data_IF_061894609679
#
_entry.id   IF_061894609679
#
_cell.length_a   1.000
_cell.length_b   1.000
_cell.length_c   1.000
_cell.angle_alpha   90.00
_cell.angle_beta   90.00
_cell.angle_gamma   90.00
#
_symmetry.space_group_name_H-M   'P 1'
#
loop_
_entity.id
_entity.type
_entity.pdbx_description
1 polymer ?
#
# COMPACT_ATOMS: atom_id res chain seq x y z
N UNK A 1 -15.91 3.88 75.49
CA UNK A 1 -16.61 3.77 73.69
C UNK A 1 -16.24 4.24 73.07
N UNK A 2 -15.56 4.19 72.16
CA UNK A 2 -14.67 4.89 71.12
C UNK A 2 -14.32 4.05 70.17
N UNK A 3 -15.37 3.92 69.11
CA UNK A 3 -15.47 3.33 67.51
C UNK A 3 -14.60 4.41 66.75
N UNK A 4 -13.44 3.35 66.46
CA UNK A 4 -12.84 4.30 65.07
C UNK A 4 -13.48 3.36 63.63
N UNK A 5 -13.53 4.04 63.04
CA UNK A 5 -14.06 3.95 61.64
C UNK A 5 -12.81 3.70 60.65
N UNK A 6 -12.67 2.91 60.31
CA UNK A 6 -11.51 2.64 59.12
C UNK A 6 -12.09 2.71 57.78
N UNK A 7 -11.57 3.38 56.98
CA UNK A 7 -11.86 3.85 55.72
C UNK A 7 -10.62 3.39 54.74
N UNK A 8 -11.09 2.25 53.92
CA UNK A 8 -10.03 1.34 53.09
C UNK A 8 -10.75 1.64 52.05
N UNK A 9 -9.02 3.16 51.50
CA UNK A 9 -8.94 3.43 50.08
C UNK A 9 -8.16 2.71 49.47
N UNK A 10 -8.85 1.73 48.24
CA UNK A 10 -8.78 0.93 47.79
C UNK A 10 -8.18 1.78 46.45
N UNK A 11 -6.81 1.67 46.46
CA UNK A 11 -6.09 2.60 45.14
C UNK A 11 -6.10 1.25 44.26
N UNK A 12 -6.49 1.39 43.26
CA UNK A 12 -6.81 0.73 41.63
C UNK A 12 -5.65 1.12 40.87
N UNK A 13 -4.32 0.20 41.18
CA UNK A 13 -3.11 1.02 40.70
C UNK A 13 -3.86 -0.16 39.21
N UNK A 14 -3.81 0.74 38.01
CA UNK A 14 -3.91 0.40 36.48
C UNK A 14 -2.67 0.17 36.46
N UNK A 15 -2.62 -1.03 36.13
CA UNK A 15 -1.36 -1.50 35.25
C UNK A 15 -1.54 -1.05 33.58
N UNK A 16 -0.65 -0.47 33.04
CA UNK A 16 -0.65 0.03 32.01
C UNK A 16 0.31 -1.37 31.60
N UNK A 17 -0.47 -2.00 31.26
CA UNK A 17 -0.02 -2.68 29.71
C UNK A 17 0.66 -2.46 27.90
N UNK A 18 2.24 -2.14 28.56
CA UNK A 18 2.70 -1.48 27.30
C UNK A 18 2.35 -2.45 26.19
N UNK A 19 1.40 -1.62 25.12
CA UNK A 19 1.81 -2.59 23.94
C UNK A 19 2.96 -2.21 23.08
N UNK A 20 3.68 -3.60 22.71
CA UNK A 20 4.93 -3.47 21.99
C UNK A 20 4.28 -3.89 20.87
N UNK A 21 5.09 -2.89 19.79
CA UNK A 21 4.80 -3.15 17.97
C UNK A 21 5.77 -4.35 18.19
N UNK A 22 5.47 -5.19 16.86
CA UNK A 22 6.71 -6.54 16.44
C UNK A 22 6.38 -5.98 15.03
N UNK A 23 7.90 -5.86 14.45
CA UNK A 23 8.29 -5.62 13.03
C UNK A 23 8.62 -7.38 13.03
N UNK A 24 7.69 -8.08 11.74
CA UNK A 24 8.37 -9.27 11.10
C UNK A 24 9.33 -8.88 9.98
N UNK A 25 9.79 -9.66 9.55
CA UNK A 25 10.42 -10.03 7.82
C UNK A 25 10.29 -11.03 7.68
N UNK A 26 9.31 -10.76 6.13
CA UNK A 26 9.32 -12.12 5.17
C UNK A 26 8.94 -11.87 4.08
N UNK A 27 9.13 -12.83 3.29
CA UNK A 27 8.99 -12.98 1.70
C UNK A 27 7.67 -13.55 1.45
N UNK A 28 6.92 -13.89 2.55
CA UNK A 28 5.84 -14.99 1.88
C UNK A 28 4.32 -14.44 2.43
N UNK A 29 3.58 -13.69 1.80
CA UNK A 29 2.55 -13.51 2.08
C UNK A 29 1.44 -14.40 4.19
N UNK A 30 1.79 -15.62 3.53
CA UNK A 30 1.09 -16.79 3.74
C UNK A 30 1.50 -16.33 5.63
N UNK A 31 2.62 -15.89 5.92
CA UNK A 31 3.19 -15.76 7.03
C UNK A 31 2.42 -14.68 7.92
N UNK A 32 1.49 -13.81 7.32
CA UNK A 32 0.76 -12.89 7.94
C UNK A 32 -0.60 -13.42 8.44
N UNK A 33 -0.96 -14.95 8.04
CA UNK A 33 -2.32 -15.55 8.75
C UNK A 33 -2.07 -15.36 9.88
N UNK A 34 -1.14 -16.19 10.65
CA UNK A 34 -0.97 -16.39 12.09
C UNK A 34 -1.15 -15.34 12.60
N UNK A 35 -0.92 -13.84 12.04
CA UNK A 35 -0.97 -12.87 12.81
C UNK A 35 -2.72 -12.04 12.78
N UNK A 36 -3.41 -12.74 12.02
CA UNK A 36 -4.58 -11.90 11.67
C UNK A 36 -6.00 -12.74 12.70
N UNK A 37 -6.52 -12.11 13.48
CA UNK A 37 -7.86 -12.66 13.62
C UNK A 37 -9.00 -12.23 13.52
N UNK A 38 -9.65 -12.45 14.88
CA UNK A 38 -11.27 -11.08 13.99
C UNK A 38 -11.35 -10.22 14.52
N UNK A 39 -10.37 -9.40 15.54
CA UNK A 39 -10.65 -8.13 15.94
C UNK A 39 -9.23 -6.99 15.10
N UNK A 40 -8.41 -8.26 13.94
CA UNK A 40 -7.87 -7.40 13.55
C UNK A 40 -8.17 -6.41 11.81
N UNK A 41 -7.70 -5.18 11.66
CA UNK A 41 -7.66 -4.49 10.48
C UNK A 41 -6.47 -4.60 10.06
N UNK A 42 -6.34 -5.43 8.40
CA UNK A 42 -5.26 -5.93 7.64
C UNK A 42 -5.16 -4.64 6.68
N UNK A 43 -3.64 -3.86 6.79
CA UNK A 43 -3.72 -2.68 5.76
C UNK A 43 -2.51 -3.17 4.96
N UNK A 44 -3.09 -3.15 3.69
CA UNK A 44 -2.30 -3.62 2.65
C UNK A 44 -1.65 -2.53 1.60
N UNK A 45 -0.22 -2.58 1.40
CA UNK A 45 0.44 -1.58 0.58
C UNK A 45 -0.12 -2.40 -1.20
N UNK A 46 0.15 -1.78 -2.01
CA UNK A 46 -0.13 -1.85 -3.32
C UNK A 46 1.21 -2.15 -4.00
N UNK A 47 1.97 -1.10 -4.49
CA UNK A 47 2.78 -1.47 -5.28
C UNK A 47 4.40 -2.51 -5.05
N UNK A 48 4.98 -3.34 -5.46
CA UNK A 48 5.84 -4.09 -4.99
C UNK A 48 5.27 -4.51 -3.70
N UNK A 49 4.19 -4.53 -3.23
CA UNK A 49 3.43 -5.79 -2.58
C UNK A 49 2.31 -6.29 -2.40
N UNK A 50 1.29 -6.07 -2.76
CA UNK A 50 0.16 -6.81 -3.54
C UNK A 50 0.42 -6.96 -4.75
N UNK A 51 0.69 -6.14 -5.78
CA UNK A 51 0.88 -6.59 -7.35
C UNK A 51 2.47 -5.69 -7.69
N UNK A 52 2.74 -5.96 -8.44
CA UNK A 52 3.80 -4.92 -9.27
C UNK A 52 3.52 -5.29 -11.12
N UNK A 53 3.81 -4.21 -11.83
CA UNK A 53 3.62 -3.88 -13.16
C UNK A 53 3.71 -5.38 -14.05
N UNK A 54 2.73 -6.07 -14.90
CA UNK A 54 3.09 -6.63 -15.50
C UNK A 54 4.16 -6.74 -17.29
N UNK A 55 4.28 -5.16 -17.31
CA UNK A 55 4.76 -4.66 -18.09
C UNK A 55 6.07 -3.98 -17.79
N UNK A 56 7.34 -3.93 -18.07
CA UNK A 56 8.45 -3.25 -17.93
C UNK A 56 8.45 -1.37 -18.23
N UNK A 57 7.15 -1.23 -18.60
CA UNK A 57 6.75 0.27 -18.99
C UNK A 57 5.61 -0.12 -17.73
N UNK A 58 5.75 1.23 -16.73
CA UNK A 58 4.64 1.13 -15.46
C UNK A 58 5.39 0.41 -14.54
N UNK A 59 6.38 -0.27 -14.59
CA UNK A 59 7.00 -0.83 -13.18
C UNK A 59 7.83 0.44 -12.39
N UNK A 60 7.66 0.53 -11.41
CA UNK A 60 8.78 1.31 -10.23
C UNK A 60 9.99 1.98 -10.79
N UNK A 61 11.35 1.35 -11.33
CA UNK A 61 12.12 1.23 -11.95
C UNK A 61 12.20 2.48 -12.94
N UNK A 62 10.88 2.31 -13.88
CA UNK A 62 10.62 2.91 -15.16
C UNK A 62 10.45 4.12 -14.75
N UNK A 63 9.75 4.19 -13.62
CA UNK A 63 9.78 6.19 -13.57
C UNK A 63 11.04 6.40 -12.43
N UNK A 64 11.78 5.65 -11.91
CA UNK A 64 12.88 6.48 -11.30
C UNK A 64 14.03 6.74 -12.21
N UNK A 65 13.92 6.39 -13.61
CA UNK A 65 14.70 6.43 -14.56
C UNK A 65 14.30 7.17 -15.60
N UNK A 66 12.74 7.29 -15.67
CA UNK A 66 12.13 8.91 -16.15
C UNK A 66 12.31 10.21 -15.20
N UNK A 67 12.47 9.68 -14.12
CA UNK A 67 12.87 11.09 -13.19
C UNK A 67 14.03 11.34 -12.89
N UNK A 68 15.30 10.27 -13.42
CA UNK A 68 16.75 10.43 -13.27
C UNK A 68 17.11 10.98 -14.67
N UNK A 69 16.24 10.78 -16.01
CA UNK A 69 16.66 11.58 -16.80
C UNK A 69 16.63 12.87 -16.75
N UNK A 70 15.35 13.39 -16.29
CA UNK A 70 14.82 14.65 -15.93
C UNK A 70 16.15 15.47 -15.27
N UNK A 71 16.27 15.00 -13.88
CA UNK A 71 17.43 15.60 -12.94
C UNK A 71 18.79 15.81 -13.69
N UNK A 72 18.81 15.04 -14.74
CA UNK A 72 20.26 15.07 -15.14
C UNK A 72 19.95 16.13 -16.12
N UNK A 73 19.25 16.54 -17.09
CA UNK A 73 18.86 18.04 -17.67
C UNK A 73 18.51 18.99 -16.52
N UNK A 74 19.11 18.94 -15.37
CA UNK A 74 19.19 20.43 -14.13
C UNK A 74 17.99 20.63 -13.65
N UNK A 75 16.72 19.63 -13.95
CA UNK A 75 15.76 19.59 -12.86
C UNK A 75 16.06 19.26 -11.64
N UNK A 76 15.10 19.94 -10.39
CA UNK A 76 15.49 19.79 -9.48
C UNK A 76 14.19 18.37 -9.24
N UNK A 77 14.41 17.24 -8.00
CA UNK A 77 13.77 16.27 -8.10
C UNK A 77 11.97 16.63 -7.84
N UNK A 78 11.43 17.51 -7.36
CA UNK A 78 10.09 18.45 -7.37
C UNK A 78 9.77 18.81 -8.47
N UNK A 79 10.44 19.47 -10.22
CA UNK A 79 10.14 19.84 -10.74
C UNK A 79 10.32 18.13 -11.94
N UNK A 80 11.17 17.78 -11.68
CA UNK A 80 10.84 16.19 -12.56
C UNK A 80 9.46 15.55 -11.66
N UNK A 81 9.64 15.17 -10.64
CA UNK A 81 8.27 14.73 -10.51
C UNK A 81 6.90 15.28 -10.93
N UNK A 82 6.70 16.54 -11.09
CA UNK A 82 5.24 17.57 -11.61
C UNK A 82 5.71 17.19 -12.97
N UNK A 83 7.09 17.10 -13.76
CA UNK A 83 6.58 17.45 -15.48
C UNK A 83 6.66 15.68 -15.70
N UNK A 84 7.41 14.86 -15.07
CA UNK A 84 6.90 13.11 -15.23
C UNK A 84 5.58 12.97 -14.84
N UNK A 85 4.82 13.35 -14.31
CA UNK A 85 3.54 13.07 -13.58
C UNK A 85 1.76 12.78 -14.68
N UNK A 86 1.97 13.83 -15.60
CA UNK A 86 1.42 13.26 -16.41
C UNK A 86 1.40 11.98 -17.88
N UNK A 87 3.12 11.85 -17.83
CA UNK A 87 3.39 10.38 -18.78
C UNK A 87 2.90 8.91 -17.62
N UNK A 88 2.67 9.46 -15.84
CA UNK A 88 3.06 8.29 -15.46
C UNK A 88 1.39 8.17 -15.47
N UNK A 89 0.69 8.93 -15.05
CA UNK A 89 -0.70 8.78 -15.08
C UNK A 89 -1.26 7.92 -16.18
N UNK A 90 -1.37 8.11 -17.43
CA UNK A 90 -1.36 8.23 -18.87
C UNK A 90 -0.59 6.30 -18.94
N UNK A 91 0.84 6.08 -18.81
CA UNK A 91 1.00 4.94 -18.34
C UNK A 91 0.42 3.80 -17.47
N UNK A 92 0.05 4.76 -16.29
CA UNK A 92 -1.18 3.41 -15.82
C UNK A 92 -2.58 3.17 -15.76
N UNK A 93 -3.18 4.18 -16.67
CA UNK A 93 -4.35 3.70 -17.29
C UNK A 93 -4.19 2.90 -18.17
N UNK A 94 -2.78 2.70 -19.42
CA UNK A 94 -2.80 1.46 -19.96
C UNK A 94 -1.55 0.09 -19.32
N UNK A 95 -0.98 0.37 -18.71
CA UNK A 95 -0.38 -1.19 -18.19
C UNK A 95 -1.00 -1.70 -17.16
N UNK A 96 -0.60 -3.17 -17.26
CA UNK A 96 -1.40 -4.38 -16.06
C UNK A 96 -0.70 -4.68 -15.13
N UNK A 97 -1.52 -5.01 -14.17
CA UNK A 97 -0.19 -5.33 -12.84
C UNK A 97 -0.53 -6.78 -12.69
N UNK A 98 0.09 -7.63 -12.19
CA UNK A 98 0.08 -8.91 -12.06
C UNK A 98 0.39 -9.51 -10.18
N UNK A 99 -0.21 -9.99 -9.17
CA UNK A 99 0.44 -10.39 -8.20
C UNK A 99 1.89 -10.52 -7.52
N UNK A 100 2.15 -10.30 -6.99
CA UNK A 100 3.86 -10.43 -7.09
C UNK A 100 4.07 -11.53 -6.07
N UNK A 101 3.01 -12.37 -5.49
CA UNK A 101 2.66 -13.69 -5.09
C UNK A 101 1.49 -14.57 -5.99
N UNK A 102 1.59 -15.88 -6.22
CA UNK A 102 0.55 -16.53 -6.69
C UNK A 102 -0.66 -16.53 -5.73
N UNK A 103 -0.38 -16.48 -4.50
CA UNK A 103 -1.38 -16.77 -3.16
C UNK A 103 -1.83 -15.35 -2.64
N UNK A 104 -1.09 -14.39 -3.49
CA UNK A 104 -1.34 -12.67 -2.75
C UNK A 104 -2.96 -12.72 -2.44
N UNK A 105 -3.95 -12.86 -3.99
CA UNK A 105 -5.14 -12.53 -3.88
C UNK A 105 -5.92 -13.70 -3.15
N UNK A 106 -5.53 -14.67 -3.67
CA UNK A 106 -6.43 -16.02 -2.72
C UNK A 106 -6.19 -16.08 -1.54
N UNK A 107 -5.12 -15.27 -0.72
CA UNK A 107 -5.34 -15.07 0.80
C UNK A 107 -5.93 -14.11 1.64
N UNK A 108 -6.29 -12.74 0.18
CA UNK A 108 -6.86 -11.89 0.81
C UNK A 108 -8.64 -12.07 0.73
N UNK A 109 -8.84 -13.16 -0.10
CA UNK A 109 -10.13 -13.39 -0.75
C UNK A 109 -10.33 -14.16 0.94
N UNK A 110 -9.74 -15.28 1.17
CA UNK A 110 -9.77 -16.33 1.92
C UNK A 110 -10.27 -15.08 3.71
N UNK A 111 -9.13 -14.86 3.70
CA UNK A 111 -9.40 -13.62 5.07
C UNK A 111 -10.68 -12.56 5.02
N UNK A 112 -11.28 -12.27 3.66
CA UNK A 112 -11.93 -11.31 3.43
C UNK A 112 -13.60 -12.28 4.09
N UNK A 113 -13.58 -13.27 3.83
CA UNK A 113 -14.38 -14.33 3.55
C UNK A 113 -14.97 -14.71 4.90
N UNK A 114 -13.33 -14.17 5.49
CA UNK A 114 -13.86 -14.66 7.13
C UNK A 114 -13.94 -13.40 8.01
N UNK A 115 -14.50 -12.57 7.24
CA UNK A 115 -15.10 -11.11 8.15
C UNK A 115 -13.98 -10.48 8.43
N UNK A 116 -12.61 -10.52 8.00
CA UNK A 116 -11.62 -9.45 8.55
C UNK A 116 -11.77 -8.21 7.56
N UNK A 117 -11.40 -7.21 8.45
CA UNK A 117 -11.61 -5.85 7.52
C UNK A 117 -10.39 -5.96 7.30
N UNK A 118 -10.66 -5.71 5.64
CA UNK A 118 -8.91 -5.28 4.75
C UNK A 118 -9.17 -4.15 3.97
N UNK A 119 -8.03 -2.86 4.30
CA UNK A 119 -8.02 -2.17 3.03
C UNK A 119 -6.51 -1.67 2.67
N UNK A 120 -6.90 -1.34 1.58
CA UNK A 120 -5.33 -0.98 0.62
C UNK A 120 -5.00 0.71 1.75
N UNK A 121 -3.45 1.15 1.50
CA UNK A 121 -3.06 1.83 1.98
C UNK A 121 -1.85 1.96 1.51
N UNK A 122 -1.75 3.05 0.44
CA UNK A 122 -0.96 3.12 -0.62
C UNK A 122 -0.48 4.57 -1.33
N UNK A 123 1.15 5.21 -1.37
CA UNK A 123 1.25 6.06 -1.62
C UNK A 123 0.84 7.05 -3.02
N UNK A 124 0.15 6.27 -3.81
CA UNK A 124 -0.17 6.88 -5.35
C UNK A 124 -0.92 7.90 -5.07
N UNK A 125 -0.40 8.50 -5.66
CA UNK A 125 -1.42 9.57 -6.07
C UNK A 125 -2.76 9.75 -6.18
N UNK A 126 -3.80 10.58 -5.41
CA UNK A 126 -5.18 10.32 -6.63
C UNK A 126 -5.45 10.63 -7.67
N UNK A 127 -4.43 11.20 -8.88
CA UNK A 127 -4.99 11.19 -10.31
C UNK A 127 -4.83 9.50 -10.28
N UNK A 128 -3.92 8.81 -9.82
CA UNK A 128 -4.40 7.35 -10.48
C UNK A 128 -5.60 6.28 -9.73
N UNK A 129 -6.33 6.74 -9.28
CA UNK A 129 -7.36 6.47 -8.35
C UNK A 129 -8.07 5.24 -9.22
N UNK A 130 -8.57 6.15 -10.30
CA UNK A 130 -9.49 4.99 -11.39
C UNK A 130 -8.53 3.96 -11.99
N UNK A 131 -7.27 4.34 -12.28
CA UNK A 131 -6.06 3.36 -12.77
C UNK A 131 -6.53 1.89 -11.78
N UNK A 132 -6.20 2.70 -10.39
CA UNK A 132 -5.27 1.66 -9.38
C UNK A 132 -6.58 0.97 -8.75
N UNK A 133 -7.79 1.43 -9.08
CA UNK A 133 -9.23 0.49 -8.52
C UNK A 133 -9.56 -0.77 -9.81
N UNK A 134 -8.92 -0.40 -11.22
CA UNK A 134 -9.00 -1.55 -11.79
C UNK A 134 -8.33 -1.60 -12.14
N UNK A 135 -6.83 -1.62 -11.76
CA UNK A 135 -6.11 -2.37 -11.87
C UNK A 135 -5.89 -3.93 -10.41
N UNK A 136 -6.93 -3.34 -9.40
CA UNK A 136 -6.92 -4.21 -8.61
C UNK A 136 -8.26 -5.01 -8.49
N UNK A 137 -9.09 -4.90 -9.25
CA UNK A 137 -10.25 -5.48 -9.63
C UNK A 137 -10.31 -6.05 -10.98
N UNK A 138 -8.68 -6.12 -11.86
CA UNK A 138 -8.41 -6.65 -12.87
C UNK A 138 -7.40 -8.09 -11.85
N UNK A 139 -7.66 -8.17 -11.13
CA UNK A 139 -7.08 -9.07 -10.30
C UNK A 139 -7.73 -9.71 -9.58
N UNK A 140 -9.30 -9.52 -9.59
CA UNK A 140 -10.66 -10.34 -8.84
C UNK A 140 -10.56 -10.10 -7.12
N UNK A 141 -10.11 -9.29 -6.99
CA UNK A 141 -10.38 -8.35 -5.49
C UNK A 141 -10.58 -7.17 -5.66
N UNK A 142 -10.89 -7.20 -4.26
CA UNK A 142 -12.18 -5.91 -4.33
C UNK A 142 -11.84 -5.55 -2.69
N UNK A 143 -11.46 -4.29 -2.41
CA UNK A 143 -10.71 -3.47 -0.98
C UNK A 143 -12.37 -3.42 -0.33
N UNK A 144 -13.45 -2.52 -0.81
CA UNK A 144 -14.22 -2.54 -0.42
C UNK A 144 -15.42 -3.31 0.03
N UNK A 145 -15.83 -4.44 0.27
CA UNK A 145 -16.19 -6.07 0.47
C UNK A 145 -16.25 -5.59 2.20
N UNK A 146 -14.98 -5.21 2.80
CA UNK A 146 -14.81 -5.77 4.37
C UNK A 146 -14.14 -4.49 4.81
N UNK A 147 -13.94 -3.51 3.90
CA UNK A 147 -12.89 -1.68 4.02
C UNK A 147 -14.16 -1.39 5.33
N UNK A 148 -13.72 -0.53 6.44
CA UNK A 148 -14.19 -0.20 7.72
C UNK A 148 -15.12 1.10 6.83
N UNK A 149 -15.59 1.45 6.23
CA UNK A 149 -16.61 1.93 5.29
C UNK A 149 -16.95 2.27 3.73
N UNK A 150 -17.74 2.73 3.55
CA UNK A 150 -18.48 2.43 2.21
C UNK A 150 -18.21 3.76 1.46
N UNK A 151 -18.05 4.84 2.11
CA UNK A 151 -17.83 6.32 1.79
C UNK A 151 -16.76 6.38 0.74
N UNK A 152 -16.97 7.38 -0.28
CA UNK A 152 -15.79 8.15 -1.02
C UNK A 152 -15.52 9.73 -0.36
N UNK A 153 -14.01 10.11 0.37
CA UNK A 153 -14.21 11.14 0.80
C UNK A 153 -12.67 11.70 0.93
N UNK A 154 -12.39 12.63 0.76
CA UNK A 154 -11.11 13.63 1.15
C UNK A 154 -10.80 13.38 2.37
N UNK A 155 -9.54 12.58 2.60
CA UNK A 155 -8.78 13.09 4.10
C UNK A 155 -7.86 14.00 3.76
N UNK A 156 -8.59 14.93 5.01
CA UNK A 156 -7.95 16.62 5.06
C UNK A 156 -6.38 16.61 5.88
N UNK A 157 -5.04 16.31 4.68
CA UNK A 157 -3.79 16.79 4.99
C UNK A 157 -2.57 17.64 3.69
N UNK A 158 -1.58 17.74 3.95
CA UNK A 158 -0.44 18.92 3.39
C UNK A 158 -0.67 18.17 1.88
N UNK A 159 -0.79 17.05 1.45
CA UNK A 159 -1.05 17.05 -0.25
C UNK A 159 -2.68 16.11 -0.81
N UNK A 160 -2.87 16.20 -1.45
CA UNK A 160 -3.95 15.25 -1.86
C UNK A 160 -3.99 14.13 -1.24
N UNK A 161 -5.30 13.81 -0.77
CA UNK A 161 -5.39 12.33 -0.24
C UNK A 161 -6.71 12.01 -0.44
N UNK A 162 -7.19 10.46 -0.62
CA UNK A 162 -8.16 10.60 -0.55
C UNK A 162 -8.85 8.99 0.01
N UNK A 163 -9.62 8.74 0.21
CA UNK A 163 -10.33 7.25 0.76
C UNK A 163 -11.36 6.70 -0.56
N UNK A 164 -11.19 5.94 -1.00
CA UNK A 164 -12.04 5.12 -2.20
C UNK A 164 -11.95 3.97 -2.59
N UNK A 165 -13.46 2.97 -2.51
CA UNK A 165 -13.43 1.71 -2.59
C UNK A 165 -12.55 0.91 -1.17
N UNK A 166 -12.34 1.23 -0.43
CA UNK A 166 -11.37 0.56 0.61
C UNK A 166 -9.83 0.76 0.41
N UNK A 167 -9.59 1.88 -0.72
CA UNK A 167 -8.32 2.07 -0.61
C UNK A 167 -7.95 3.54 0.09
N UNK A 168 -6.74 3.85 0.67
CA UNK A 168 -6.48 5.40 1.02
C UNK A 168 -5.27 5.36 0.80
N UNK A 169 -5.53 6.39 -0.26
CA UNK A 169 -4.26 7.31 -0.84
C UNK A 169 -3.50 8.23 0.15
N UNK A 170 -2.69 8.04 0.47
CA UNK A 170 -1.84 8.89 1.24
C UNK A 170 -0.92 9.76 0.26
N UNK A 171 -0.75 9.38 -1.16
CA UNK A 171 0.29 10.31 -1.60
C UNK A 171 1.58 10.87 -1.64
N UNK A 172 1.93 11.19 -2.38
CA UNK A 172 3.34 11.21 -2.15
C UNK A 172 3.33 12.22 -1.33
N UNK A 173 5.07 12.13 -0.44
CA UNK A 173 5.37 12.98 0.17
C UNK A 173 4.87 13.37 1.90
N UNK A 174 3.20 12.18 2.05
CA UNK A 174 2.42 12.10 3.01
C UNK A 174 3.57 11.16 4.03
N UNK A 175 3.39 10.92 5.11
CA UNK A 175 3.54 9.80 5.63
C UNK A 175 1.66 8.79 6.18
N UNK A 176 2.32 7.40 6.07
CA UNK A 176 0.60 6.62 6.11
C UNK A 176 -0.35 6.78 7.25
N UNK A 177 1.04 6.60 8.81
CA UNK A 177 0.66 7.14 10.02
C UNK A 177 -0.15 8.50 10.12
N UNK A 178 0.58 9.51 9.73
CA UNK A 178 -0.51 10.51 9.98
C UNK A 178 -1.84 10.77 8.90
N UNK A 179 -1.99 10.36 7.85
CA UNK A 179 -2.93 10.55 7.05
C UNK A 179 -4.01 9.05 8.00
N UNK A 180 -3.46 8.29 8.01
CA UNK A 180 -4.51 6.80 8.79
C UNK A 180 -4.95 7.15 9.89
N UNK A 181 -4.35 8.52 10.55
CA UNK A 181 -5.18 8.64 11.70
C UNK A 181 -5.96 9.68 11.82
N UNK A 182 -5.52 10.38 10.86
CA UNK A 182 -7.00 11.19 10.37
C UNK A 182 -7.72 10.70 9.61
N UNK A 183 -7.91 9.51 8.74
CA UNK A 183 -8.78 8.46 8.60
C UNK A 183 -9.45 8.19 9.49
N UNK A 184 -8.52 7.61 10.56
CA UNK A 184 -9.49 6.78 11.79
C UNK A 184 -10.55 7.89 12.65
N UNK A 185 -9.96 9.09 12.76
CA UNK A 185 -10.90 9.80 13.20
C UNK A 185 -12.21 11.04 12.51
N UNK A 186 -11.56 10.82 11.00
CA UNK A 186 -12.96 11.01 9.93
C UNK A 186 -14.30 9.54 10.10
N UNK A 187 -13.97 8.64 10.52
CA UNK A 187 -14.64 7.71 10.40
C UNK A 187 -15.27 7.17 11.81
N UNK A 188 -15.34 7.71 13.11
CA UNK A 188 -15.49 7.60 14.29
C UNK A 188 -14.58 5.69 14.69
N UNK A 189 -14.09 5.30 14.35
CA UNK A 189 -13.85 3.78 14.06
C UNK A 189 -12.22 3.52 14.98
N UNK A 190 -11.92 2.73 15.70
CA UNK A 190 -10.91 2.23 16.42
C UNK A 190 -10.63 1.38 16.29
N UNK A 191 -9.50 0.36 15.32
CA UNK A 191 -9.36 -1.03 15.21
C UNK A 191 -8.44 -1.43 16.91
N UNK A 192 -8.71 -2.72 17.42
CA UNK A 192 -7.86 -3.36 18.36
C UNK A 192 -6.91 -3.71 18.21
N UNK A 193 -6.39 -4.15 17.08
CA UNK A 193 -5.39 -4.42 16.21
C UNK A 193 -5.11 -3.84 14.42
N UNK A 194 -3.96 -3.75 14.49
CA UNK A 194 -3.36 -3.50 13.00
C UNK A 194 -2.36 -4.52 12.56
N UNK A 195 -2.44 -4.97 11.57
CA UNK A 195 -1.23 -5.44 11.04
C UNK A 195 -1.06 -4.75 9.44
N UNK A 196 -0.01 -4.00 9.51
CA UNK A 196 0.53 -3.59 8.12
C UNK A 196 0.91 -4.48 7.34
N UNK A 197 1.05 -4.84 6.05
CA UNK A 197 2.04 -5.66 4.93
C UNK A 197 2.50 -4.41 4.12
N UNK A 198 3.51 -4.28 4.35
CA UNK A 198 4.64 -3.07 3.27
C UNK A 198 5.82 -3.47 2.69
N UNK A 199 6.30 -3.04 1.42
CA UNK A 199 7.93 -3.10 1.01
C UNK A 199 9.01 -2.47 1.74
N UNK A 200 8.29 -1.28 1.74
CA UNK A 200 9.05 -0.20 2.51
C UNK A 200 9.08 -0.30 4.02
N UNK A 201 10.24 -1.34 4.59
CA UNK A 201 10.40 -0.85 6.32
C UNK A 201 10.34 0.57 6.80
N UNK A 202 10.48 1.54 6.29
CA UNK A 202 10.21 3.22 6.47
C UNK A 202 8.56 3.08 7.07
N UNK A 203 7.78 2.45 6.17
CA UNK A 203 6.79 2.55 6.71
C UNK A 203 5.90 1.75 7.05
N UNK A 204 6.43 0.53 7.53
CA UNK A 204 6.21 -0.85 8.82
C UNK A 204 6.74 0.50 10.23
N UNK A 205 7.94 0.72 10.09
CA UNK A 205 7.93 1.79 11.21
C UNK A 205 7.59 2.33 11.65
N UNK A 206 6.76 3.00 10.87
CA UNK A 206 5.88 4.45 11.05
C UNK A 206 4.76 4.32 11.49
N UNK A 207 4.12 3.55 11.35
CA UNK A 207 3.00 2.99 11.70
C UNK A 207 3.19 2.17 12.94
N UNK A 208 3.79 1.47 13.92
CA UNK A 208 4.18 1.47 15.03
C UNK A 208 3.54 2.35 15.99
N UNK A 209 4.02 3.67 15.68
CA UNK A 209 3.08 4.94 16.68
C UNK A 209 1.51 4.21 16.72
N UNK A 210 0.98 3.93 16.21
CA UNK A 210 -0.87 3.63 16.73
C UNK A 210 -0.59 3.02 17.75
N UNK A 211 0.03 2.25 18.53
CA UNK A 211 0.49 1.93 19.80
C UNK A 211 0.35 2.95 20.79
N UNK A 212 0.55 3.90 20.30
CA UNK A 212 0.63 5.29 21.60
C UNK A 212 -0.59 5.73 21.50
N UNK A 213 -1.41 5.58 20.42
CA UNK A 213 -3.40 5.39 20.13
C UNK A 213 -4.49 3.90 20.91
N UNK A 214 -3.04 3.42 21.68
CA UNK A 214 -3.30 1.88 22.13
C UNK A 214 -4.32 1.12 21.14
N UNK A 215 -3.45 1.19 20.23
CA UNK A 215 -3.61 0.07 18.99
C UNK A 215 -2.80 -0.88 18.90
N UNK A 216 -2.78 -2.13 19.20
CA UNK A 216 -2.04 -3.48 18.69
C UNK A 216 -1.68 -3.39 17.80
N UNK A 217 -0.16 -3.41 17.50
CA UNK A 217 0.55 -2.80 16.18
C UNK A 217 1.11 -4.27 15.90
N UNK A 218 1.19 -5.45 14.56
CA UNK A 218 2.57 -5.88 14.00
C UNK A 218 2.23 -5.17 12.69
N UNK A 219 4.09 -5.07 12.81
CA UNK A 219 4.52 -4.53 10.99
C UNK A 219 5.33 -5.07 10.72
N UNK A 220 4.41 -5.95 9.15
CA UNK A 220 5.51 -6.64 8.25
C UNK A 220 5.98 -6.40 6.91
N UNK A 221 6.63 -6.25 7.17
CA UNK A 221 7.98 -5.98 6.04
C UNK A 221 8.64 -7.24 5.36
N UNK A 222 7.92 -6.52 4.20
CA UNK A 222 7.41 -7.47 2.98
C UNK A 222 8.26 -7.40 1.94
N UNK A 223 9.54 -8.31 1.94
CA UNK A 223 10.68 -8.33 0.97
C UNK A 223 10.43 -9.08 -0.01
N UNK A 224 9.84 -9.89 -0.67
CA UNK A 224 9.15 -10.57 -1.68
C UNK A 224 9.98 -10.28 -3.34
N UNK A 225 9.05 -8.70 -3.09
CA UNK A 225 10.21 -8.08 -4.44
C UNK A 225 12.15 -8.01 -4.83
N UNK A 226 12.53 -8.17 -3.48
CA UNK A 226 13.80 -8.28 -4.03
C UNK A 226 14.56 -9.86 -4.19
N UNK A 227 13.50 -10.71 -4.12
CA UNK A 227 13.61 -12.07 -4.75
C UNK A 227 12.77 -12.28 -6.18
N UNK A 228 11.82 -11.32 -6.68
CA UNK A 228 11.30 -11.63 -7.62
C UNK A 228 11.82 -11.59 -9.08
N UNK A 229 11.87 -12.44 -10.13
CA UNK A 229 12.56 -12.47 -11.12
C UNK A 229 12.64 -10.95 -11.66
N UNK A 230 13.39 -10.08 -11.94
CA UNK A 230 13.54 -8.88 -12.92
C UNK A 230 12.53 -8.73 -14.05
N UNK A 231 12.09 -7.52 -13.82
CA UNK A 231 10.64 -7.40 -14.75
C UNK A 231 10.85 -6.39 -15.75
N UNK A 232 11.64 -5.32 -14.76
CA UNK A 232 12.30 -4.18 -15.75
C UNK A 232 13.74 -4.15 -16.84
N UNK A 233 13.18 -3.97 -17.51
CA UNK A 233 14.11 -3.41 -18.89
C UNK A 233 14.27 -1.97 -19.25
N UNK A 234 15.07 -1.16 -19.32
CA UNK A 234 14.39 -0.04 -20.11
C UNK A 234 14.49 0.01 -21.61
N UNK A 235 15.06 -0.72 -22.65
CA UNK A 235 14.79 -0.69 -23.90
C UNK A 235 13.55 -1.49 -24.05
N UNK A 236 12.78 -2.16 -23.56
CA UNK A 236 11.60 -2.50 -23.82
C UNK A 236 10.89 -1.44 -22.68
N UNK A 237 11.13 -1.04 -22.26
CA UNK A 237 9.81 -0.04 -21.52
C UNK A 237 9.69 1.27 -22.14
N UNK A 238 11.34 1.48 -23.17
CA UNK A 238 11.07 2.65 -24.16
C UNK A 238 10.22 2.38 -25.42
N UNK A 239 10.11 0.81 -25.86
CA UNK A 239 9.85 0.50 -27.04
C UNK A 239 8.08 0.18 -26.70
N UNK A 240 7.79 -0.51 -25.61
CA UNK A 240 6.49 -0.17 -25.04
C UNK A 240 5.68 0.77 -25.01
N UNK A 241 6.54 2.27 -25.03
CA UNK A 241 6.27 3.37 -24.57
C UNK A 241 5.40 3.80 -26.33
N UNK A 242 5.93 3.06 -27.49
CA UNK A 242 5.43 3.28 -28.33
C UNK A 242 4.00 3.04 -29.32
N UNK A 243 3.80 2.01 -28.14
CA UNK A 243 2.42 1.08 -28.39
C UNK A 243 1.67 1.12 -27.44
N UNK A 244 1.69 2.57 -26.49
CA UNK A 244 1.18 2.74 -25.04
C UNK A 244 -0.74 2.37 -25.19
N UNK A 245 -1.04 2.36 -26.30
CA UNK A 245 -2.81 2.45 -26.17
C UNK A 245 -3.06 0.93 -26.43
N UNK A 246 -2.04 0.32 -27.15
CA UNK A 246 -1.73 -1.13 -27.22
C UNK A 246 -1.00 -1.61 -26.69
N UNK A 247 -0.91 -1.87 -25.16
CA UNK A 247 0.50 -1.81 -24.33
C UNK A 247 0.79 -3.27 -24.69
N UNK A 248 2.01 -3.78 -25.19
CA UNK A 248 2.48 -4.86 -25.25
C UNK A 248 3.42 -5.58 -24.10
N UNK A 249 3.17 -6.92 -24.19
CA UNK A 249 3.35 -7.77 -23.38
C UNK A 249 5.39 -7.62 -23.62
N UNK A 250 6.09 -7.94 -22.21
CA UNK A 250 7.30 -7.67 -22.48
C UNK A 250 7.65 -8.86 -23.39
N UNK A 251 7.57 -9.95 -23.81
CA UNK A 251 7.84 -10.79 -24.86
C UNK A 251 7.27 -10.77 -26.27
N UNK A 252 5.58 -10.35 -26.55
CA UNK A 252 5.72 -9.55 -27.60
C UNK A 252 6.66 -8.18 -27.72
N UNK A 253 7.02 -7.48 -26.72
CA UNK A 253 7.84 -6.29 -27.37
C UNK A 253 9.43 -6.83 -27.62
N UNK A 254 9.60 -7.56 -26.97
CA UNK A 254 11.12 -8.76 -27.16
C UNK A 254 10.90 -8.81 -28.90
N UNK A 255 9.85 -9.67 -28.91
CA UNK A 255 9.67 -10.39 -30.00
C UNK A 255 9.56 -9.13 -31.45
N UNK A 256 9.49 -8.50 -31.51
CA UNK A 256 9.25 -7.33 -32.50
C UNK A 256 10.49 -6.48 -32.15
N UNK A 257 10.81 -6.26 -31.18
CA UNK A 257 12.39 -5.99 -31.46
C UNK A 257 13.22 -6.37 -32.35
N UNK A 258 13.51 -7.67 -31.72
CA UNK A 258 14.35 -9.12 -32.80
C UNK A 258 13.57 -9.06 -33.96
N UNK A 259 12.58 -8.91 -34.38
CA UNK A 259 12.39 -9.31 -35.92
C UNK A 259 12.68 -7.99 -36.91
N UNK A 260 12.86 -6.84 -36.47
CA UNK A 260 12.96 -5.61 -37.33
C UNK A 260 11.46 -5.16 -37.61
N UNK A 261 10.80 -5.33 -37.74
CA UNK A 261 9.07 -5.11 -37.87
C UNK A 261 9.08 -4.06 -36.90
N UNK A 262 9.91 -2.24 -37.74
CA UNK A 262 8.85 -1.18 -36.57
C UNK A 262 8.25 -0.98 -37.94
#
# INVERSE_FOLDING_TARGET
>A
MLWRSFVLVAVFSFAFFEVEAKIIETRYVEDVIPLIDHDTWFLVDLDNCMFEAAQALGHNNWWYDVLQERMTKGMTKAEATRDAYPLWVKTQKACRVKPLEKNFIPILVMLQNQGVVIMGLTHRHTSVVDSTLKQVASLGFDFSKTAPSQACFVVPYKNPTLYSQGVLFVCDYNKKIDVFKTFLNMINQKPKKVVLIDDKRKNVEELEKLTQYGIEYIGVHYTAIDYAKPLYDAKIAKFQMKYLDQILSNESAQLLMESGLE
#
